data_IF_606514136964
#
_entry.id   IF_606514136964
#
_cell.length_a   1.000
_cell.length_b   1.000
_cell.length_c   1.000
_cell.angle_alpha   90.00
_cell.angle_beta   90.00
_cell.angle_gamma   90.00
#
_symmetry.space_group_name_H-M   'P 1'
#
loop_
_entity.id
_entity.type
_entity.pdbx_description
1 polymer ?
#
# COMPACT_ATOMS: atom_id res chain seq x y z
N UNK A 1 -6.65 -2.39 10.62
CA UNK A 1 -6.52 -3.33 10.94
C UNK A 1 -3.94 -3.30 11.25
N UNK A 2 -4.04 -3.87 12.80
CA UNK A 2 -2.49 -3.47 12.88
C UNK A 2 -1.77 -4.48 12.15
N UNK A 3 -0.67 -4.06 10.98
CA UNK A 3 0.44 -4.89 10.61
C UNK A 3 1.70 -4.88 11.19
N UNK A 4 2.00 -2.75 11.02
CA UNK A 4 3.00 -2.38 11.48
C UNK A 4 3.48 -2.76 12.77
N UNK A 5 3.29 -4.01 13.93
CA UNK A 5 3.72 -3.84 15.18
C UNK A 5 4.08 -5.32 14.86
N UNK A 6 3.87 -6.27 14.28
CA UNK A 6 3.90 -7.62 13.75
C UNK A 6 4.89 -8.14 12.96
N UNK A 7 6.13 -7.45 12.88
CA UNK A 7 6.94 -7.63 11.55
C UNK A 7 8.92 -7.12 12.01
N UNK A 8 8.93 -7.96 12.29
CA UNK A 8 10.74 -7.70 12.86
C UNK A 8 11.12 -6.91 12.04
N UNK A 9 11.57 -5.88 12.81
CA UNK A 9 12.73 -4.57 11.87
C UNK A 9 13.71 -5.89 10.87
N UNK A 10 13.67 -5.71 9.63
CA UNK A 10 14.38 -6.29 8.91
C UNK A 10 16.20 -6.10 8.96
N UNK A 11 16.86 -7.42 9.07
CA UNK A 11 18.20 -6.54 9.20
C UNK A 11 19.29 -6.25 8.29
N UNK A 12 18.30 -5.25 7.33
CA UNK A 12 19.05 -4.98 5.91
C UNK A 12 19.10 -2.73 6.49
N UNK A 13 19.43 -2.02 5.95
CA UNK A 13 19.72 -0.96 6.07
C UNK A 13 18.42 -0.01 4.87
N UNK A 14 17.59 -1.27 4.48
CA UNK A 14 16.09 -0.46 3.63
C UNK A 14 15.49 -0.80 4.44
N UNK A 15 14.31 0.03 3.91
CA UNK A 15 12.78 0.39 4.28
C UNK A 15 12.10 -0.84 4.58
N UNK A 16 11.00 -0.97 4.87
CA UNK A 16 10.11 -2.34 4.93
C UNK A 16 8.90 -1.36 3.62
N UNK A 17 8.48 -1.77 2.66
CA UNK A 17 7.13 -1.67 1.67
C UNK A 17 6.23 -2.41 2.20
N UNK A 18 4.66 -2.28 2.35
CA UNK A 18 3.67 -3.24 2.44
C UNK A 18 2.52 -3.21 1.48
N UNK A 19 2.71 -3.77 0.49
CA UNK A 19 1.65 -3.85 -0.27
C UNK A 19 0.25 -4.91 -0.23
N UNK A 20 -0.48 -4.46 -0.54
CA UNK A 20 -2.05 -5.10 -0.55
C UNK A 20 -2.00 -5.32 -2.20
N UNK A 21 -2.28 -6.82 -2.00
CA UNK A 21 -2.39 -7.08 -3.73
C UNK A 21 -3.95 -7.66 -4.16
N UNK A 22 -4.93 -7.01 -5.10
CA UNK A 22 -6.20 -7.10 -5.33
C UNK A 22 -6.00 -7.54 -6.48
N UNK A 23 -6.67 -8.40 -7.15
CA UNK A 23 -7.10 -8.98 -8.43
C UNK A 23 -7.70 -7.71 -9.51
N UNK A 24 -8.75 -7.33 -9.12
CA UNK A 24 -9.45 -6.04 -9.71
C UNK A 24 -10.13 -4.62 -8.43
N UNK A 25 -10.53 -3.72 -8.79
CA UNK A 25 -11.25 -2.68 -8.28
C UNK A 25 -12.00 -2.96 -7.52
N UNK A 26 -12.97 -3.89 -8.22
CA UNK A 26 -14.37 -4.39 -7.32
C UNK A 26 -13.53 -5.07 -5.99
N UNK A 27 -12.78 -5.81 -5.82
CA UNK A 27 -12.31 -6.73 -4.78
C UNK A 27 -11.93 -5.38 -3.91
N UNK A 28 -10.98 -4.50 -4.29
CA UNK A 28 -10.32 -3.39 -3.48
C UNK A 28 -11.24 -2.90 -2.51
N UNK A 29 -12.47 -2.40 -3.21
CA UNK A 29 -13.38 -1.56 -3.01
C UNK A 29 -14.21 -1.80 -1.08
N UNK A 30 -13.76 -3.37 -1.35
CA UNK A 30 -14.62 -4.49 -0.16
C UNK A 30 -13.41 -3.86 1.40
N UNK A 31 -12.51 -4.33 0.95
CA UNK A 31 -11.51 -3.89 1.82
C UNK A 31 -10.65 -2.48 2.26
N UNK A 32 -11.13 -1.89 1.58
CA UNK A 32 -10.16 -0.35 1.12
C UNK A 32 -9.98 0.37 2.83
N UNK A 33 -11.20 0.46 3.41
CA UNK A 33 -11.79 1.00 4.82
C UNK A 33 -10.87 0.29 5.80
N UNK A 34 -10.54 -0.73 5.56
CA UNK A 34 -9.43 -1.44 6.38
C UNK A 34 -8.23 -1.62 6.55
N UNK A 35 -7.62 -1.00 5.23
CA UNK A 35 -6.59 -0.66 4.65
C UNK A 35 -5.74 0.28 5.91
N UNK A 36 -4.60 -0.63 6.33
CA UNK A 36 -3.53 0.27 7.58
C UNK A 36 -3.27 1.72 6.38
N UNK A 37 -2.79 2.45 7.29
CA UNK A 37 -2.63 3.68 7.10
C UNK A 37 -0.59 3.59 6.49
N UNK A 38 -0.06 4.38 5.97
CA UNK A 38 1.62 4.07 5.22
C UNK A 38 1.45 2.82 4.79
N UNK A 39 0.71 2.30 4.09
CA UNK A 39 1.27 1.08 3.03
C UNK A 39 0.49 1.38 1.72
N UNK A 40 0.98 0.77 0.86
CA UNK A 40 0.40 0.45 -0.80
C UNK A 40 -0.44 -1.02 -1.20
N UNK A 41 -1.70 -0.47 -1.88
CA UNK A 41 -2.25 -1.47 -2.83
C UNK A 41 -2.12 -0.95 -4.15
N UNK A 42 -1.96 -1.98 -4.66
CA UNK A 42 -1.90 -3.10 -5.96
C UNK A 42 -2.75 -3.68 -6.74
N UNK A 43 -2.83 -3.34 -7.72
CA UNK A 43 -4.67 -3.91 -8.33
C UNK A 43 -4.37 -4.83 -9.98
N UNK A 44 -4.23 -6.12 -9.86
CA UNK A 44 -3.61 -6.65 -11.21
C UNK A 44 -3.95 -6.87 -12.66
N UNK A 45 -5.15 -5.92 -12.76
CA UNK A 45 -5.84 -5.58 -13.75
C UNK A 45 -5.23 -4.25 -14.54
N UNK A 46 -4.84 -3.08 -13.53
CA UNK A 46 -3.63 -2.59 -13.58
C UNK A 46 -2.42 -2.15 -13.19
N UNK A 47 -1.77 -3.25 -13.45
CA UNK A 47 -0.42 -3.51 -13.38
C UNK A 47 0.46 -2.70 -13.46
N UNK A 48 0.67 -1.47 -13.94
CA UNK A 48 1.17 -0.22 -13.78
C UNK A 48 1.13 0.94 -13.13
N UNK A 49 0.19 0.93 -12.65
CA UNK A 49 -0.44 1.85 -11.13
C UNK A 49 -0.63 1.52 -10.29
N UNK A 50 -0.43 1.97 -8.60
CA UNK A 50 -0.39 1.90 -7.18
C UNK A 50 -0.99 3.24 -6.63
N UNK A 51 -1.54 2.60 -5.28
CA UNK A 51 -2.53 3.67 -4.55
C UNK A 51 -1.75 3.76 -3.30
N UNK A 52 -1.02 4.89 -2.82
CA UNK A 52 -0.51 5.12 -1.71
C UNK A 52 -1.62 5.46 -0.76
N UNK A 53 -1.40 4.80 0.33
CA UNK A 53 -2.59 5.48 1.78
C UNK A 53 -1.69 5.94 2.35
N UNK A 54 -1.75 7.41 2.83
CA UNK A 54 -1.02 8.22 3.18
C UNK A 54 0.04 9.05 2.23
N UNK A 55 -0.06 10.22 2.40
CA UNK A 55 0.21 10.70 1.38
C UNK A 55 1.39 11.92 1.22
N UNK A 56 1.93 12.24 2.47
CA UNK A 56 3.08 13.08 2.89
C UNK A 56 4.15 13.35 1.94
N UNK A 57 4.39 12.13 1.55
CA UNK A 57 6.02 11.97 1.04
C UNK A 57 5.59 11.99 -0.94
N UNK A 58 4.08 11.74 -1.15
CA UNK A 58 3.73 11.71 -2.76
C UNK A 58 3.19 13.01 -3.13
N UNK A 59 3.18 14.00 -2.21
CA UNK A 59 2.05 15.62 -2.50
C UNK A 59 2.59 16.01 -3.98
N UNK A 60 2.29 16.28 -4.80
CA UNK A 60 3.01 17.66 -5.87
C UNK A 60 2.36 17.08 -7.45
N UNK A 61 1.80 17.99 -8.60
CA UNK A 61 1.82 18.01 -9.70
C UNK A 61 2.63 16.69 -10.41
N UNK A 62 1.92 15.58 -11.30
CA UNK A 62 2.74 14.89 -11.98
C UNK A 62 2.45 15.90 -13.06
N UNK A 63 4.00 15.75 -14.04
CA UNK A 63 4.26 16.68 -15.46
C UNK A 63 4.10 15.52 -16.56
#
# INVERSE_FOLDING_TARGET
MLLVGLLNKPQTSAGLVYVSCFPNRATLRKFIADLAWETEAWIAEEPTHMMHLNGSRFMGPYS
#
